data_IF_374025866120
#
_entry.id   IF_374025866120
#
_cell.length_a   1.000
_cell.length_b   1.000
_cell.length_c   1.000
_cell.angle_alpha   90.00
_cell.angle_beta   90.00
_cell.angle_gamma   90.00
#
_symmetry.space_group_name_H-M   'P 1'
#
loop_
_entity.id
_entity.type
_entity.pdbx_description
1 polymer ?
#
# COMPACT_ATOMS: atom_id res chain seq x y z
N UNK A 1 17.67 14.45 -11.48
CA UNK A 1 16.67 12.96 -11.07
C UNK A 1 15.32 13.01 -11.59
N UNK A 2 14.60 12.68 -11.87
CA UNK A 2 13.46 13.06 -12.39
C UNK A 2 12.20 12.90 -10.82
N UNK A 3 11.41 13.80 -10.45
CA UNK A 3 11.33 13.75 -9.12
C UNK A 3 9.68 12.67 -9.23
N UNK A 4 9.75 12.16 -10.55
CA UNK A 4 8.68 10.83 -10.74
C UNK A 4 8.92 9.90 -10.40
N UNK A 5 10.83 9.08 -10.82
CA UNK A 5 10.98 8.17 -10.08
C UNK A 5 11.64 8.08 -8.77
N UNK A 6 11.54 9.29 -8.28
CA UNK A 6 12.02 9.03 -6.74
C UNK A 6 10.33 8.48 -6.16
N UNK A 7 9.42 9.14 -6.44
CA UNK A 7 8.22 8.78 -5.96
C UNK A 7 8.11 7.64 -6.30
N UNK A 8 7.95 6.75 -7.16
CA UNK A 8 7.86 5.63 -7.90
C UNK A 8 8.35 5.15 -6.59
N UNK A 9 10.07 5.18 -6.04
CA UNK A 9 10.84 4.05 -5.70
C UNK A 9 10.47 4.08 -4.15
N UNK A 10 9.94 5.31 -3.67
CA UNK A 10 9.11 5.10 -2.25
C UNK A 10 8.05 4.43 -2.11
N UNK A 11 6.84 4.62 -3.06
CA UNK A 11 5.77 3.63 -3.36
C UNK A 11 6.32 2.50 -3.58
N UNK A 12 7.15 2.06 -4.30
CA UNK A 12 7.42 0.04 -4.41
C UNK A 12 7.85 -0.03 -3.06
N UNK A 13 8.80 1.13 -2.04
CA UNK A 13 9.43 0.06 -0.64
C UNK A 13 8.51 -0.07 -0.13
N UNK A 14 7.51 0.98 0.06
CA UNK A 14 6.92 0.90 1.07
C UNK A 14 5.79 -0.39 0.73
N UNK A 15 5.20 -0.64 -0.50
CA UNK A 15 4.14 -1.67 -1.03
C UNK A 15 5.25 -3.14 -0.39
N UNK A 16 6.39 -3.24 -0.65
CA UNK A 16 7.44 -4.06 -0.49
C UNK A 16 7.20 -4.90 0.71
N UNK A 17 7.14 -3.29 1.70
CA UNK A 17 7.30 -4.18 3.28
C UNK A 17 5.83 -4.63 3.31
N UNK A 18 5.02 -3.59 3.31
CA UNK A 18 3.43 -4.20 3.17
C UNK A 18 3.25 -5.69 2.78
N UNK A 19 3.59 -6.13 1.86
CA UNK A 19 3.65 -7.05 1.10
C UNK A 19 4.33 -8.07 1.87
N UNK A 20 5.48 -7.92 2.38
CA UNK A 20 6.32 -8.89 3.17
C UNK A 20 5.69 -8.79 4.77
N UNK A 21 4.97 -7.70 5.28
CA UNK A 21 4.26 -8.22 6.27
C UNK A 21 2.94 -8.82 6.35
N UNK A 22 1.97 -8.56 4.94
CA UNK A 22 1.16 -9.80 4.78
C UNK A 22 1.04 -11.36 4.84
N UNK A 23 2.39 -11.12 4.26
CA UNK A 23 2.46 -12.77 3.52
C UNK A 23 3.09 -13.64 4.88
N UNK A 24 3.79 -12.94 5.69
CA UNK A 24 4.52 -13.24 6.74
C UNK A 24 3.37 -14.09 7.58
N UNK A 25 3.47 -15.36 8.36
CA UNK A 25 2.42 -16.13 9.13
C UNK A 25 2.45 -15.57 10.40
N UNK A 26 3.74 -15.59 11.46
CA UNK A 26 3.42 -14.75 12.78
C UNK A 26 2.88 -13.83 12.61
N UNK A 27 2.19 -12.54 11.73
CA UNK A 27 1.81 -11.01 11.27
C UNK A 27 0.19 -11.45 11.16
N UNK A 28 -0.54 -12.69 10.90
CA UNK A 28 -1.42 -13.12 10.47
C UNK A 28 -2.92 -12.80 11.90
N UNK A 29 -2.13 -12.34 13.35
CA UNK A 29 -3.18 -12.34 14.23
C UNK A 29 -3.23 -10.77 14.27
N UNK A 30 -2.49 -10.01 13.15
CA UNK A 30 -2.86 -8.86 13.46
C UNK A 30 -2.86 -8.25 11.46
N UNK A 31 -2.48 -8.99 10.82
CA UNK A 31 -2.56 -8.44 9.40
C UNK A 31 -2.06 -9.81 8.51
N UNK A 32 -3.67 -10.29 7.63
CA UNK A 32 -3.30 -11.16 7.17
C UNK A 32 -4.11 -10.62 5.21
N UNK A 33 -3.55 -11.87 4.20
CA UNK A 33 -4.12 -12.43 3.62
C UNK A 33 -5.98 -12.07 3.51
N UNK A 34 -6.68 -11.62 2.30
CA UNK A 34 -8.04 -11.93 2.52
C UNK A 34 -8.47 -13.41 1.62
N UNK A 35 -9.76 -13.14 1.73
CA UNK A 35 -10.25 -14.51 0.96
C UNK A 35 -9.76 -14.39 -0.65
N UNK A 36 -9.61 -13.56 -1.40
CA UNK A 36 -9.37 -13.92 -2.74
C UNK A 36 -7.93 -14.17 -3.19
N UNK A 37 -7.09 -14.06 -2.38
CA UNK A 37 -5.55 -13.61 -2.33
C UNK A 37 -5.30 -12.52 -2.91
N UNK A 38 -6.48 -11.66 -2.99
CA UNK A 38 -5.96 -10.26 -3.66
C UNK A 38 -6.27 -8.51 -3.10
N UNK A 39 -6.74 -9.21 -1.86
CA UNK A 39 -6.54 -8.05 -0.64
C UNK A 39 -5.65 -8.46 0.66
N UNK A 40 -5.97 -7.64 1.75
CA UNK A 40 -5.23 -8.06 2.81
C UNK A 40 -5.97 -7.27 3.74
N UNK A 41 -6.26 -7.87 5.34
CA UNK A 41 -7.45 -7.61 6.35
C UNK A 41 -6.40 -6.69 7.46
N UNK A 42 -6.57 -5.24 8.01
CA UNK A 42 -5.68 -5.41 9.64
C UNK A 42 -6.92 -5.67 10.17
N UNK A 43 -6.48 -6.52 11.24
CA UNK A 43 -7.25 -7.50 12.06
C UNK A 43 -7.61 -6.47 13.73
N UNK A 44 -6.22 -6.37 14.00
CA UNK A 44 -5.74 -5.36 15.18
C UNK A 44 -4.86 -4.39 14.99
N UNK A 45 -6.37 -2.96 14.30
CA UNK A 45 -5.21 -1.95 14.35
C UNK A 45 -4.17 -1.04 15.69
N UNK A 46 -4.61 -1.37 16.64
CA UNK A 46 -3.74 -0.91 17.90
C UNK A 46 -2.05 -2.13 18.04
N UNK A 47 -2.64 -3.03 17.21
CA UNK A 47 -0.76 -3.60 16.96
C UNK A 47 -0.05 -3.56 15.69
N UNK A 48 -1.12 -3.17 14.89
CA UNK A 48 -0.33 -2.81 13.40
C UNK A 48 0.34 -1.58 13.60
N UNK A 49 -0.38 -0.59 14.47
CA UNK A 49 0.23 0.85 14.10
C UNK A 49 1.50 0.51 15.60
N UNK A 50 1.53 -0.27 16.30
CA UNK A 50 2.57 0.01 17.04
C UNK A 50 4.15 -1.07 16.88
N UNK A 51 3.37 -2.52 16.50
CA UNK A 51 4.55 -3.37 16.13
C UNK A 51 4.76 -3.64 13.89
N UNK A 52 3.91 -2.64 13.44
CA UNK A 52 4.34 -3.35 12.10
C UNK A 52 4.29 -1.91 10.80
N UNK A 53 3.66 -1.48 11.68
CA UNK A 53 3.58 0.64 10.80
C UNK A 53 4.96 0.72 10.63
N UNK A 54 5.74 1.36 12.02
CA UNK A 54 6.63 1.65 11.56
C UNK A 54 8.08 1.02 10.93
N UNK A 55 8.08 -0.33 10.52
CA UNK A 55 8.83 -1.02 9.49
C UNK A 55 8.74 -0.79 8.48
N UNK A 56 7.12 -0.73 8.12
CA UNK A 56 6.65 -0.06 6.68
C UNK A 56 6.27 1.23 6.92
N UNK A 57 6.44 2.43 7.41
CA UNK A 57 6.59 4.06 6.89
C UNK A 57 6.97 4.62 8.57
N UNK A 58 7.79 5.21 8.47
CA UNK A 58 8.60 5.90 9.69
C UNK A 58 9.26 7.39 9.04
N UNK A 59 8.33 8.42 9.68
CA UNK A 59 7.45 8.29 10.91
C UNK A 59 5.86 8.35 10.14
N UNK A 60 5.09 7.00 10.45
CA UNK A 60 3.64 7.43 10.01
C UNK A 60 2.21 7.23 11.03
N UNK A 61 1.47 7.12 10.52
CA UNK A 61 -0.11 6.43 11.58
C UNK A 61 -0.70 6.02 10.15
N UNK A 62 -1.83 5.30 10.63
CA UNK A 62 -2.64 4.67 10.38
C UNK A 62 -3.64 5.72 9.15
N UNK A 63 -4.02 7.09 9.56
CA UNK A 63 -4.91 7.47 8.31
C UNK A 63 -3.51 7.84 6.97
N UNK A 64 -2.31 8.05 7.57
CA UNK A 64 -0.94 8.44 6.17
C UNK A 64 -1.31 6.84 5.92
N UNK A 65 -0.66 6.53 6.33
CA UNK A 65 -1.18 4.59 5.25
C UNK A 65 -1.82 4.48 4.59
N UNK A 66 -3.45 4.44 5.32
CA UNK A 66 -4.71 4.24 3.95
C UNK A 66 -4.50 5.54 3.33
N UNK A 67 -4.16 6.71 3.00
CA UNK A 67 -4.08 7.69 2.29
C UNK A 67 -3.24 7.51 1.66
N UNK A 68 -2.06 6.41 1.59
CA UNK A 68 -0.94 6.12 0.74
C UNK A 68 -1.61 5.16 0.02
N UNK A 69 -2.51 4.21 0.62
CA UNK A 69 -2.85 2.93 -0.48
C UNK A 69 -3.93 3.24 -1.15
N UNK A 70 -4.97 4.03 -0.54
CA UNK A 70 -6.17 5.13 -1.64
C UNK A 70 -5.26 5.50 -2.85
N UNK A 71 -3.86 6.67 -3.06
CA UNK A 71 -3.54 7.14 -3.46
C UNK A 71 -2.58 6.15 -4.69
N UNK A 72 -2.21 4.78 -4.25
CA UNK A 72 -1.53 3.65 -5.17
C UNK A 72 -2.61 2.99 -5.72
N UNK A 73 -4.10 3.42 -5.90
CA UNK A 73 -5.31 2.38 -6.53
C UNK A 73 -6.02 1.32 -5.89
N UNK A 74 -5.60 0.95 -4.51
CA UNK A 74 -6.24 -0.03 -3.07
C UNK A 74 -7.49 1.13 -3.29
N UNK A 75 -8.73 -0.39 -2.89
CA UNK A 75 -10.06 0.13 -2.60
C UNK A 75 -10.30 -0.23 -1.30
N UNK A 76 -10.74 0.23 -0.71
CA UNK A 76 -11.18 0.13 0.88
C UNK A 76 -12.65 -0.86 0.37
N UNK A 77 -12.06 -2.20 1.33
CA UNK A 77 -13.03 -3.21 0.71
C UNK A 77 -14.40 -2.72 2.01
N UNK A 78 -15.44 -2.52 1.73
CA UNK A 78 -16.64 -1.93 2.45
C UNK A 78 -16.99 -3.13 3.34
N UNK A 79 -16.48 -3.33 4.52
CA UNK A 79 -17.19 -4.32 5.92
C UNK A 79 -17.21 -3.39 7.13
N UNK A 80 -18.35 -3.90 7.60
CA UNK A 80 -18.49 -3.06 8.98
C UNK A 80 -17.49 -2.95 9.92
N UNK A 81 -16.80 -4.39 9.79
CA UNK A 81 -15.84 -4.44 10.83
C UNK A 81 -14.62 -5.17 10.47
N UNK A 82 -14.45 -4.80 8.77
CA UNK A 82 -12.91 -4.86 9.10
C UNK A 82 -11.65 -3.78 7.92
N UNK A 83 -10.91 -3.70 8.63
CA UNK A 83 -10.25 -2.88 7.33
C UNK A 83 -8.66 -3.74 6.52
N UNK A 84 -10.02 -3.65 5.52
CA UNK A 84 -9.57 -4.86 4.42
C UNK A 84 -9.61 -3.70 3.10
N UNK A 85 -7.99 -3.73 2.50
CA UNK A 85 -7.80 -3.08 0.91
C UNK A 85 -7.48 -3.99 0.25
N UNK A 86 -7.78 -3.96 -1.46
CA UNK A 86 -8.02 -4.94 -2.28
C UNK A 86 -7.34 -3.96 -3.47
N UNK A 87 -6.50 -4.78 -4.14
CA UNK A 87 -5.57 -4.04 -5.75
C UNK A 87 -5.58 -5.51 -6.53
N UNK A 88 -5.99 -5.70 -7.57
CA UNK A 88 -5.78 -6.71 -8.63
C UNK A 88 -4.51 -7.07 -9.42
N UNK A 89 -3.56 -6.12 -8.36
CA UNK A 89 -2.38 -6.52 -8.47
C UNK A 89 -1.67 -6.92 -7.24
N UNK A 90 -2.06 -6.63 -6.23
CA UNK A 90 -1.07 -7.05 -4.88
C UNK A 90 -2.12 -8.45 -4.61
N UNK A 91 -0.95 -9.50 -5.32
CA UNK A 91 -1.53 -10.50 -5.00
C UNK A 91 -0.59 -11.87 -4.31
N UNK A 92 -1.37 -12.59 -3.28
CA UNK A 92 -0.50 -13.40 -2.91
C UNK A 92 0.21 -14.54 -3.87
N UNK A 93 1.92 -14.63 -3.49
CA UNK A 93 2.80 -15.17 -4.34
C UNK A 93 3.24 -14.63 -5.16
N UNK A 94 3.02 -13.54 -5.70
CA UNK A 94 3.22 -12.09 -7.14
C UNK A 94 3.39 -11.05 -6.68
N UNK A 95 4.87 -11.13 -6.11
CA UNK A 95 5.42 -9.79 -5.99
C UNK A 95 6.11 -9.05 -6.82
N UNK A 96 6.23 -9.47 -8.15
CA UNK A 96 6.58 -8.46 -9.03
C UNK A 96 5.48 -7.87 -9.37
N UNK A 97 4.06 -8.36 -9.36
CA UNK A 97 3.18 -7.45 -9.51
C UNK A 97 2.67 -6.14 -9.09
N UNK A 98 3.57 -5.71 -7.74
CA UNK A 98 3.76 -4.55 -7.01
C UNK A 98 4.63 -3.53 -8.34
N UNK A 99 5.46 -3.62 -9.64
CA UNK A 99 5.60 -2.86 -10.19
C UNK A 99 4.83 -2.22 -10.73
N UNK A 100 3.48 -3.14 -11.21
CA UNK A 100 2.54 -2.80 -12.19
C UNK A 100 1.48 -2.04 -10.96
N UNK A 101 1.18 -2.14 -9.96
CA UNK A 101 0.67 -0.52 -9.09
C UNK A 101 1.93 0.36 -8.87
N UNK A 102 3.19 0.75 -8.92
CA UNK A 102 3.78 1.50 -8.89
C UNK A 102 3.69 2.51 -10.04
N UNK A 103 3.70 1.84 -11.36
CA UNK A 103 3.75 2.43 -12.67
C UNK A 103 2.61 2.95 -13.07
N UNK A 104 1.08 2.46 -12.24
CA UNK A 104 0.05 3.68 -12.29
C UNK A 104 0.01 4.52 -11.68
N UNK A 105 0.94 4.67 -10.11
CA UNK A 105 0.95 5.63 -9.76
C UNK A 105 1.71 6.97 -10.08
N UNK A 106 3.12 6.30 -10.73
CA UNK A 106 3.89 7.12 -11.48
C UNK A 106 2.97 7.90 -12.74
N UNK A 107 2.15 7.16 -13.42
CA UNK A 107 1.15 8.07 -14.56
C UNK A 107 0.46 8.92 -13.65
N UNK A 108 -0.49 8.51 -12.48
CA UNK A 108 -1.22 9.37 -11.88
C UNK A 108 -0.61 10.65 -11.53
N UNK A 109 0.72 10.48 -11.08
CA UNK A 109 1.72 11.71 -10.54
C UNK A 109 1.83 12.31 -11.42
N UNK A 110 2.83 11.79 -13.00
CA UNK A 110 2.62 12.83 -14.14
C UNK A 110 1.27 13.28 -14.75
N UNK A 111 0.26 12.60 -15.04
CA UNK A 111 -0.89 13.91 -14.88
C UNK A 111 -1.37 14.69 -14.08
N UNK A 112 -1.42 14.03 -12.61
CA UNK A 112 -1.47 15.07 -11.70
C UNK A 112 -0.06 16.86 -11.89
N UNK A 113 0.44 16.31 -11.81
CA UNK A 113 1.65 17.36 -12.28
C UNK A 113 1.42 18.48 -13.73
N UNK A 114 1.37 17.28 -14.89
CA UNK A 114 1.25 18.42 -15.92
C UNK A 114 -0.29 19.11 -15.94
N UNK A 115 -1.23 18.76 -14.97
CA UNK A 115 -2.74 19.48 -14.96
C UNK A 115 -2.36 20.66 -14.02
N UNK A 116 -1.84 20.78 -12.78
CA UNK A 116 -2.05 21.75 -11.85
C UNK A 116 -0.38 22.87 -11.86
N UNK A 117 0.03 22.58 -13.03
CA UNK A 117 1.63 23.97 -13.48
C UNK A 117 2.48 23.38 -12.43
N UNK A 118 3.18 23.14 -11.71
CA UNK A 118 3.97 22.92 -10.58
C UNK A 118 4.96 22.07 -11.63
N UNK A 119 5.68 23.52 -11.95
CA UNK A 119 6.53 23.08 -12.35
C UNK A 119 7.84 22.48 -11.88
N UNK A 120 8.27 21.11 -11.95
CA UNK A 120 9.56 20.64 -11.83
C UNK A 120 10.97 21.31 -12.08
#
# INVERSE_FOLDING_TARGET
MDPSSSIARKALDLLKKTYEVVDHPSTNSIISWGHDNKSFIIWDLEGFEKFLLPNILSPGNLGVYASYLKLYGFLKVESEQKWEFADDDFVRGHPELLEKITDRYKIYCQAFCAREGLII
#
